data_IF_952286100577
#
_entry.id   IF_952286100577
#
_cell.length_a   1.000
_cell.length_b   1.000
_cell.length_c   1.000
_cell.angle_alpha   90.00
_cell.angle_beta   90.00
_cell.angle_gamma   90.00
#
_symmetry.space_group_name_H-M   'P 1'
#
loop_
_entity.id
_entity.type
_entity.pdbx_description
1 polymer ?
#
# COMPACT_ATOMS: atom_id res chain seq x y z
N UNK A 1 -57.30 -16.56 -37.11
CA UNK A 1 -56.47 -15.86 -36.95
C UNK A 1 -54.87 -17.00 -36.33
N UNK A 2 -54.20 -17.11 -37.42
CA UNK A 2 -53.37 -18.48 -37.33
C UNK A 2 -52.15 -17.07 -36.73
N UNK A 3 -51.13 -17.46 -35.29
CA UNK A 3 -50.01 -16.69 -34.74
C UNK A 3 -49.46 -17.16 -35.48
N UNK A 4 -48.00 -16.42 -36.30
CA UNK A 4 -47.23 -16.50 -36.94
C UNK A 4 -46.02 -16.74 -35.82
N UNK A 5 -45.88 -17.79 -35.33
CA UNK A 5 -44.61 -17.77 -34.76
C UNK A 5 -43.04 -17.63 -35.71
N UNK A 6 -42.45 -16.62 -35.81
CA UNK A 6 -41.33 -16.37 -36.95
C UNK A 6 -40.48 -17.89 -36.67
N UNK A 7 -39.99 -18.91 -36.86
CA UNK A 7 -38.53 -19.11 -36.68
C UNK A 7 -37.65 -18.51 -37.14
N UNK A 8 -37.21 -17.99 -35.68
CA UNK A 8 -35.64 -17.10 -35.75
C UNK A 8 -34.94 -18.38 -35.79
N UNK A 9 -33.65 -17.89 -36.42
CA UNK A 9 -32.60 -18.43 -36.02
C UNK A 9 -31.63 -18.23 -35.26
N UNK A 10 -30.98 -19.04 -33.98
CA UNK A 10 -30.87 -18.03 -33.08
C UNK A 10 -29.66 -17.41 -33.37
N UNK A 11 -28.98 -17.57 -34.15
CA UNK A 11 -27.36 -16.94 -34.68
C UNK A 11 -27.53 -15.32 -34.83
N UNK A 12 -29.54 -14.91 -35.48
CA UNK A 12 -29.85 -14.00 -36.06
C UNK A 12 -30.04 -13.02 -35.00
N UNK A 13 -30.62 -13.50 -33.86
CA UNK A 13 -31.41 -13.09 -32.76
C UNK A 13 -30.14 -12.27 -31.63
N UNK A 14 -29.17 -13.44 -31.96
CA UNK A 14 -27.92 -13.13 -30.59
C UNK A 14 -27.36 -11.95 -31.33
N UNK A 15 -27.00 -11.76 -32.50
CA UNK A 15 -26.50 -10.92 -33.73
C UNK A 15 -27.04 -9.33 -33.32
N UNK A 16 -28.40 -9.68 -33.12
CA UNK A 16 -29.06 -8.33 -32.83
C UNK A 16 -29.19 -7.65 -31.64
N UNK A 17 -29.27 -8.75 -31.17
CA UNK A 17 -29.02 -8.17 -29.48
C UNK A 17 -27.48 -7.46 -28.94
N UNK A 18 -26.37 -8.03 -30.39
CA UNK A 18 -24.88 -7.45 -29.69
C UNK A 18 -25.25 -5.93 -30.49
N UNK A 19 -25.18 -6.07 -31.80
CA UNK A 19 -25.94 -4.82 -32.48
C UNK A 19 -26.52 -3.53 -31.34
N UNK A 20 -27.58 -3.83 -30.64
CA UNK A 20 -28.05 -3.17 -29.87
C UNK A 20 -27.08 -2.37 -28.69
N UNK A 21 -26.65 -3.40 -28.14
CA UNK A 21 -25.63 -3.52 -27.15
C UNK A 21 -24.50 -2.28 -27.65
N UNK A 22 -24.02 -2.57 -28.84
CA UNK A 22 -22.99 -1.63 -29.24
C UNK A 22 -23.29 -0.33 -29.70
N UNK A 23 -24.80 -0.30 -30.12
CA UNK A 23 -25.49 1.07 -30.70
C UNK A 23 -25.92 2.20 -29.04
N UNK A 24 -26.28 1.86 -27.66
CA UNK A 24 -26.91 2.31 -26.74
C UNK A 24 -25.58 2.10 -25.71
N UNK A 25 -24.20 1.50 -25.98
CA UNK A 25 -23.06 1.69 -25.07
C UNK A 25 -22.09 1.77 -26.24
N UNK A 26 -21.36 2.81 -26.80
CA UNK A 26 -20.73 2.90 -27.86
C UNK A 26 -19.54 2.88 -27.18
N UNK A 27 -19.26 2.84 -26.22
CA UNK A 27 -17.85 3.57 -25.12
C UNK A 27 -17.63 2.46 -23.81
N UNK A 28 -18.80 1.27 -23.94
CA UNK A 28 -18.08 0.40 -22.59
C UNK A 28 -19.76 0.78 -22.23
N UNK A 29 -20.08 -0.49 -20.90
CA UNK A 29 -20.67 -0.27 -19.88
C UNK A 29 -20.36 -0.27 -18.94
N UNK A 30 -20.49 1.07 -17.96
CA UNK A 30 -21.20 0.46 -16.57
C UNK A 30 -21.76 -0.23 -15.68
N UNK A 31 -21.20 -1.42 -15.22
CA UNK A 31 -21.92 -2.12 -14.57
C UNK A 31 -22.09 -2.12 -12.60
N UNK A 32 -21.23 -1.28 -12.86
CA UNK A 32 -21.10 -0.65 -11.09
C UNK A 32 -21.07 0.63 -11.02
N UNK A 33 -22.09 1.53 -9.90
CA UNK A 33 -22.62 2.47 -9.76
C UNK A 33 -21.85 2.78 -8.39
N UNK A 34 -21.15 4.03 -8.56
CA UNK A 34 -20.88 4.24 -6.71
C UNK A 34 -21.24 5.66 -7.04
N UNK A 35 -22.11 5.67 -5.97
CA UNK A 35 -22.21 7.78 -5.52
C UNK A 35 -21.28 8.36 -5.30
N UNK A 36 -20.95 9.09 -5.66
CA UNK A 36 -20.36 10.67 -5.52
C UNK A 36 -19.94 10.41 -3.41
N UNK A 37 -21.35 10.30 -3.14
CA UNK A 37 -20.80 10.29 -0.91
C UNK A 37 -20.44 8.68 -0.91
N UNK A 38 -20.19 8.29 -1.39
CA UNK A 38 -19.98 6.54 -0.67
C UNK A 38 -17.79 6.96 -0.94
N UNK A 39 -17.38 6.39 0.09
CA UNK A 39 -16.03 6.80 0.29
C UNK A 39 -15.69 5.47 1.33
N UNK A 40 -14.30 5.31 1.38
CA UNK A 40 -13.49 4.49 2.22
C UNK A 40 -13.93 5.07 3.95
N UNK A 41 -14.66 4.65 4.22
CA UNK A 41 -14.77 5.43 6.01
C UNK A 41 -13.80 4.97 6.76
N UNK A 42 -13.24 3.51 6.75
CA UNK A 42 -12.31 3.17 7.39
C UNK A 42 -11.45 3.22 7.16
N UNK A 43 -10.27 3.34 7.79
CA UNK A 43 -8.33 3.89 7.45
C UNK A 43 -8.06 2.37 7.08
N UNK A 44 -8.26 1.47 7.89
CA UNK A 44 -7.43 0.07 8.15
C UNK A 44 -8.41 -0.68 6.76
N UNK A 45 -9.34 -0.77 6.36
CA UNK A 45 -10.65 -1.03 5.00
C UNK A 45 -9.15 -0.34 3.92
N UNK A 46 -9.09 0.90 3.94
CA UNK A 46 -8.95 1.46 3.26
C UNK A 46 -7.12 1.36 2.91
N UNK A 47 -6.24 0.82 3.88
CA UNK A 47 -4.98 0.35 3.83
C UNK A 47 -5.18 -1.22 3.26
N UNK A 48 -5.92 -1.48 3.42
CA UNK A 48 -5.64 -3.31 2.89
C UNK A 48 -6.11 -2.72 1.27
N UNK A 49 -6.96 -2.00 1.00
CA UNK A 49 -7.08 -1.82 -0.56
C UNK A 49 -5.82 -1.08 -1.65
N UNK A 50 -5.16 -0.32 -0.49
CA UNK A 50 -3.90 0.29 -1.55
C UNK A 50 -2.18 -0.65 -0.91
N UNK A 51 -3.05 -1.75 -0.86
CA UNK A 51 -1.75 -2.76 -0.45
C UNK A 51 -2.06 -4.26 -1.26
N UNK A 52 -3.24 -4.23 -1.31
CA UNK A 52 -3.79 -5.46 -2.50
C UNK A 52 -4.41 -5.37 -3.87
N UNK A 53 -4.75 -4.27 -3.85
CA UNK A 53 -5.63 -3.68 -4.94
C UNK A 53 -6.76 -3.89 -5.23
N UNK A 54 -7.55 -4.05 -3.84
CA UNK A 54 -8.93 -4.45 -3.92
C UNK A 54 -9.01 -5.57 -2.74
N UNK A 55 -9.64 -6.02 -2.02
CA UNK A 55 -10.04 -7.26 -1.01
C UNK A 55 -10.84 -8.37 -1.33
N UNK A 56 -11.36 -9.70 -1.09
CA UNK A 56 -12.32 -10.41 -1.29
C UNK A 56 -13.99 -9.86 -0.83
N UNK A 57 -14.36 -9.53 0.18
CA UNK A 57 -15.50 -8.98 0.59
C UNK A 57 -16.18 -7.95 -0.69
N UNK A 58 -15.45 -7.40 -1.29
CA UNK A 58 -15.42 -6.73 -2.21
C UNK A 58 -16.17 -7.06 -3.86
N UNK A 59 -15.30 -7.81 -3.77
CA UNK A 59 -15.58 -8.99 -4.90
C UNK A 59 -17.22 -9.57 -5.29
N UNK A 60 -17.56 -9.82 -4.03
CA UNK A 60 -18.97 -10.23 -3.68
C UNK A 60 -19.77 -8.83 -4.27
N UNK A 61 -19.76 -8.16 -3.41
CA UNK A 61 -20.44 -6.84 -3.56
C UNK A 61 -20.72 -6.78 -5.17
N UNK A 62 -19.12 -6.32 -5.66
CA UNK A 62 -19.09 -6.10 -7.06
C UNK A 62 -19.99 -7.08 -8.07
N UNK A 63 -19.63 -8.66 -8.03
CA UNK A 63 -20.50 -9.62 -8.37
C UNK A 63 -22.03 -9.50 -8.76
N UNK A 64 -22.69 -8.73 -7.46
CA UNK A 64 -24.15 -8.28 -7.20
C UNK A 64 -24.38 -7.47 -7.81
N UNK A 65 -23.55 -6.08 -8.06
CA UNK A 65 -23.70 -5.27 -8.31
C UNK A 65 -23.68 -5.56 -10.29
N UNK A 66 -23.08 -5.91 -10.68
CA UNK A 66 -22.81 -6.21 -11.76
C UNK A 66 -24.27 -7.66 -12.64
N UNK A 67 -24.21 -8.33 -11.60
CA UNK A 67 -25.96 -9.20 -11.83
C UNK A 67 -26.88 -8.07 -11.99
N UNK A 68 -27.41 -7.38 -11.01
CA UNK A 68 -28.50 -6.32 -11.04
C UNK A 68 -28.55 -5.58 -12.32
N UNK A 69 -27.32 -4.47 -12.28
CA UNK A 69 -27.23 -3.76 -13.92
C UNK A 69 -27.18 -4.69 -15.08
N UNK A 70 -26.31 -6.01 -14.94
CA UNK A 70 -26.71 -6.75 -16.47
C UNK A 70 -28.40 -7.29 -16.65
N UNK A 71 -28.76 -7.92 -15.41
CA UNK A 71 -30.25 -8.08 -15.71
C UNK A 71 -31.02 -6.95 -16.23
N UNK A 72 -30.78 -5.75 -15.41
CA UNK A 72 -31.38 -4.27 -15.97
C UNK A 72 -31.77 -4.21 -17.57
N UNK A 73 -30.48 -4.29 -18.16
CA UNK A 73 -30.12 -3.74 -19.43
C UNK A 73 -30.74 -5.42 -20.34
N UNK A 74 -30.15 -6.04 -19.94
CA UNK A 74 -31.39 -7.79 -20.32
C UNK A 74 -32.61 -7.11 -20.66
N UNK A 75 -33.51 -6.79 -19.55
CA UNK A 75 -35.01 -6.48 -19.67
C UNK A 75 -35.27 -5.30 -20.23
N UNK A 76 -34.39 -4.50 -20.12
CA UNK A 76 -34.80 -3.69 -21.19
C UNK A 76 -34.70 -3.55 -22.81
N UNK A 77 -33.42 -4.40 -23.26
CA UNK A 77 -33.27 -5.35 -24.63
C UNK A 77 -35.11 -6.04 -24.84
N UNK A 78 -35.41 -6.74 -23.93
CA UNK A 78 -36.51 -7.66 -23.89
C UNK A 78 -37.87 -6.68 -24.64
N UNK A 79 -38.04 -5.78 -23.17
CA UNK A 79 -38.93 -4.93 -23.46
C UNK A 79 -38.97 -3.96 -25.03
N UNK A 80 -37.66 -3.79 -25.66
CA UNK A 80 -37.67 -2.61 -26.91
C UNK A 80 -37.80 -3.49 -27.94
N UNK A 81 -37.47 -4.76 -28.19
CA UNK A 81 -38.08 -5.64 -28.77
C UNK A 81 -39.26 -6.50 -28.46
N UNK A 82 -40.48 -5.87 -27.65
CA UNK A 82 -41.55 -6.14 -27.38
C UNK A 82 -41.52 -7.84 -27.22
N UNK A 83 -40.42 -8.41 -26.77
CA UNK A 83 -40.49 -9.78 -26.37
C UNK A 83 -41.01 -10.16 -25.30
N UNK A 84 -41.77 -11.50 -25.03
CA UNK A 84 -42.53 -12.02 -24.09
C UNK A 84 -41.31 -12.71 -22.95
N UNK A 85 -40.40 -13.23 -23.62
CA UNK A 85 -39.05 -13.84 -23.07
C UNK A 85 -37.84 -13.70 -24.29
N UNK A 86 -36.77 -13.86 -23.80
CA UNK A 86 -35.44 -14.33 -24.84
C UNK A 86 -34.66 -15.35 -24.58
N UNK A 87 -34.41 -15.99 -25.60
CA UNK A 87 -33.70 -17.54 -25.47
C UNK A 87 -32.49 -16.90 -24.50
N UNK A 88 -31.71 -18.37 -23.65
CA UNK A 88 -30.69 -18.48 -23.05
C UNK A 88 -29.36 -18.26 -23.75
N UNK A 89 -29.85 -18.15 -25.22
CA UNK A 89 -28.51 -18.15 -25.65
C UNK A 89 -28.19 -16.52 -26.67
N UNK A 90 -29.42 -16.13 -26.28
CA UNK A 90 -29.18 -14.40 -25.91
C UNK A 90 -28.97 -13.86 -25.18
N UNK A 91 -29.36 -14.12 -24.14
CA UNK A 91 -29.17 -13.71 -22.55
C UNK A 91 -27.68 -13.71 -22.31
N UNK A 92 -27.13 -14.98 -22.90
CA UNK A 92 -25.61 -15.43 -22.18
C UNK A 92 -24.51 -14.83 -23.14
N UNK A 93 -24.85 -14.56 -24.75
CA UNK A 93 -24.43 -13.67 -25.49
C UNK A 93 -23.99 -12.18 -25.02
N UNK A 94 -25.26 -11.46 -24.44
CA UNK A 94 -25.80 -10.01 -23.98
C UNK A 94 -24.24 -10.23 -22.83
N UNK A 95 -24.49 -11.26 -21.81
CA UNK A 95 -23.62 -11.02 -20.66
C UNK A 95 -22.17 -11.05 -21.00
N UNK A 96 -22.03 -12.29 -22.12
CA UNK A 96 -20.73 -12.38 -22.36
C UNK A 96 -19.77 -10.40 -22.44
N UNK A 97 -20.62 -10.05 -23.74
CA UNK A 97 -20.74 -8.82 -24.21
C UNK A 97 -20.37 -7.90 -22.88
N UNK A 98 -21.74 -8.01 -22.15
CA UNK A 98 -21.22 -6.43 -21.19
C UNK A 98 -20.21 -6.52 -20.26
N UNK A 99 -20.29 -7.82 -19.90
CA UNK A 99 -18.42 -8.18 -19.20
C UNK A 99 -17.06 -7.91 -19.87
N UNK A 100 -17.34 -8.20 -20.98
CA UNK A 100 -16.50 -7.63 -21.92
C UNK A 100 -15.89 -6.08 -22.50
N UNK A 101 -17.12 -6.08 -22.54
CA UNK A 101 -16.89 -4.49 -22.33
C UNK A 101 -17.51 -3.18 -20.74
N UNK A 102 -17.42 -4.06 -19.38
CA UNK A 102 -17.41 -3.31 -18.62
C UNK A 102 -16.03 -2.66 -18.48
N UNK A 103 -16.54 -1.05 -18.15
CA UNK A 103 -15.37 0.33 -18.03
C UNK A 103 -15.90 0.70 -16.80
N UNK A 104 -16.19 0.01 -15.67
CA UNK A 104 -16.57 0.31 -13.94
C UNK A 104 -15.31 -0.01 -13.42
N UNK A 105 -15.01 1.40 -13.06
CA UNK A 105 -14.08 1.56 -12.01
C UNK A 105 -13.70 1.44 -10.50
N UNK A 106 -14.78 0.68 -9.96
CA UNK A 106 -15.15 0.90 -8.42
C UNK A 106 -14.70 1.40 -7.33
N UNK A 107 -13.21 0.52 -7.54
CA UNK A 107 -12.10 1.17 -6.33
C UNK A 107 -11.30 2.37 -6.49
N UNK A 108 -11.15 3.04 -7.38
CA UNK A 108 -10.89 3.75 -8.37
C UNK A 108 -11.69 5.28 -7.90
N UNK A 109 -13.26 5.13 -8.40
CA UNK A 109 -14.38 6.05 -7.89
C UNK A 109 -14.11 6.22 -6.69
N UNK A 110 -14.30 4.78 -6.17
CA UNK A 110 -14.38 4.98 -4.28
C UNK A 110 -13.34 5.84 -3.26
N UNK A 111 -12.04 5.33 -3.88
CA UNK A 111 -10.86 6.33 -4.03
C UNK A 111 -11.12 7.67 -3.89
N UNK A 112 -11.28 7.65 -4.97
CA UNK A 112 -11.37 9.41 -5.40
C UNK A 112 -12.67 10.28 -4.53
N UNK A 113 -13.68 9.44 -4.20
CA UNK A 113 -14.56 9.93 -3.11
C UNK A 113 -13.84 10.34 -1.46
N UNK A 114 -12.68 9.31 -1.37
CA UNK A 114 -12.46 9.59 -0.17
C UNK A 114 -11.24 10.41 0.11
N UNK A 115 -11.51 11.28 1.03
CA UNK A 115 -10.88 12.20 1.45
C UNK A 115 -9.28 11.65 1.87
N UNK A 116 -8.30 12.71 1.13
CA UNK A 116 -6.80 13.06 1.48
C UNK A 116 -6.41 11.85 3.45
N UNK A 117 -5.23 11.58 3.18
CA UNK A 117 -4.96 10.70 4.61
C UNK A 117 -3.69 10.98 4.98
N UNK A 118 -3.60 10.73 6.56
CA UNK A 118 -2.36 11.06 6.41
C UNK A 118 -1.36 9.70 6.67
N UNK A 119 -0.50 9.84 5.63
CA UNK A 119 0.43 8.84 5.52
C UNK A 119 1.35 8.90 6.29
N UNK A 120 2.29 7.63 6.34
CA UNK A 120 3.43 8.07 6.61
C UNK A 120 4.41 6.40 6.56
N UNK A 121 5.91 6.74 6.48
CA UNK A 121 6.62 5.52 6.02
C UNK A 121 7.73 5.81 7.75
N UNK A 122 8.04 4.56 8.22
CA UNK A 122 8.69 4.25 9.20
C UNK A 122 10.17 3.93 8.45
N UNK A 123 11.22 4.50 8.49
CA UNK A 123 12.70 3.92 8.82
C UNK A 123 12.99 2.85 10.01
N UNK A 124 14.77 2.53 9.29
CA UNK A 124 15.15 1.97 10.43
C UNK A 124 15.64 2.74 11.49
N UNK A 125 15.49 3.93 11.19
CA UNK A 125 16.81 4.91 12.40
C UNK A 125 15.71 5.58 13.25
N UNK A 126 16.21 4.89 14.69
CA UNK A 126 15.65 5.66 15.59
C UNK A 126 16.22 6.87 16.39
N UNK A 127 15.45 7.52 16.73
CA UNK A 127 16.14 8.87 17.87
C UNK A 127 16.27 8.41 18.70
N UNK A 128 16.69 9.52 19.75
CA UNK A 128 17.31 9.30 21.27
C UNK A 128 17.53 8.03 21.64
N UNK A 129 18.21 6.46 20.68
CA UNK A 129 18.64 5.67 21.41
C UNK A 129 20.07 5.69 21.59
N UNK A 130 20.44 6.01 22.82
CA UNK A 130 22.01 6.14 23.31
C UNK A 130 22.03 4.87 23.85
N UNK A 131 23.54 4.74 23.68
CA UNK A 131 24.58 3.39 23.88
C UNK A 131 25.19 4.33 25.29
N UNK A 132 25.44 5.09 25.07
CA UNK A 132 26.76 5.63 25.98
C UNK A 132 26.26 6.53 27.18
N UNK A 133 27.23 7.09 27.78
CA UNK A 133 27.33 7.68 29.34
C UNK A 133 26.72 9.32 29.06
N UNK A 134 26.78 9.67 28.27
CA UNK A 134 27.02 11.15 27.76
C UNK A 134 25.91 11.07 26.84
N UNK A 135 24.57 12.11 26.92
CA UNK A 135 24.15 12.65 26.48
C UNK A 135 24.53 13.17 25.35
N UNK A 136 25.53 14.69 25.63
CA UNK A 136 24.94 15.95 24.28
C UNK A 136 26.23 14.50 23.15
N UNK A 137 26.85 13.79 23.52
CA UNK A 137 28.13 12.96 23.04
C UNK A 137 27.19 12.17 21.65
N UNK A 138 26.12 11.29 22.39
CA UNK A 138 25.12 11.03 21.73
C UNK A 138 24.45 11.89 21.23
N UNK A 139 23.50 12.40 21.15
CA UNK A 139 23.26 13.39 20.68
C UNK A 139 23.60 13.58 19.58
N UNK A 140 24.40 14.56 19.51
CA UNK A 140 25.18 14.76 18.43
C UNK A 140 26.03 14.06 17.30
N UNK A 141 26.16 12.36 17.87
CA UNK A 141 26.59 11.93 17.14
C UNK A 141 25.22 11.02 16.14
N UNK A 142 24.20 11.08 16.80
CA UNK A 142 23.18 10.53 15.84
C UNK A 142 22.05 11.88 15.11
N UNK A 143 22.19 13.00 15.58
CA UNK A 143 22.28 14.49 14.66
C UNK A 143 23.05 13.99 13.24
N UNK A 144 24.45 13.97 13.22
CA UNK A 144 25.05 14.29 12.28
C UNK A 144 24.88 13.45 11.52
N UNK A 145 24.67 11.47 11.99
CA UNK A 145 24.26 10.77 11.28
C UNK A 145 22.53 10.68 10.49
N UNK A 146 21.88 11.49 11.26
CA UNK A 146 20.34 11.45 10.22
C UNK A 146 20.41 12.91 10.00
N UNK A 147 21.47 13.89 10.11
CA UNK A 147 21.84 14.51 8.71
C UNK A 147 22.17 14.62 7.65
N UNK A 148 23.11 13.77 7.70
CA UNK A 148 24.05 13.20 6.69
C UNK A 148 23.40 12.09 5.35
N UNK A 149 22.30 11.34 5.84
CA UNK A 149 21.14 10.64 5.87
C UNK A 149 20.30 11.08 5.16
N UNK A 150 19.19 12.14 5.63
CA UNK A 150 18.10 12.64 5.56
C UNK A 150 18.16 14.09 4.92
N UNK A 151 19.31 14.85 5.28
CA UNK A 151 19.04 16.49 4.78
C UNK A 151 20.36 16.54 3.65
N UNK A 152 19.61 17.70 2.80
CA UNK A 152 20.05 18.21 1.75
C UNK A 152 20.45 19.57 1.32
N UNK A 153 19.27 20.35 2.17
CA UNK A 153 18.89 21.87 2.44
C UNK A 153 19.41 21.77 3.82
N UNK A 154 19.48 23.17 4.20
CA UNK A 154 20.23 23.81 5.65
C UNK A 154 19.00 23.61 6.14
N UNK A 155 17.45 24.02 6.04
CA UNK A 155 16.96 23.82 6.06
C UNK A 155 16.07 22.57 7.08
N UNK A 156 16.06 21.80 6.18
CA UNK A 156 16.11 20.12 6.70
C UNK A 156 17.36 20.05 7.48
N UNK A 157 18.46 20.36 7.49
CA UNK A 157 19.38 20.13 8.49
C UNK A 157 18.92 20.89 10.19
N UNK A 158 18.36 22.22 10.00
CA UNK A 158 17.52 22.70 10.74
C UNK A 158 16.68 21.51 11.32
N UNK A 159 15.46 21.47 10.52
CA UNK A 159 14.23 20.69 10.96
C UNK A 159 15.19 19.29 11.91
N UNK A 160 15.95 18.57 10.81
CA UNK A 160 16.34 17.39 11.94
C UNK A 160 16.97 17.91 13.25
N UNK A 161 17.85 18.74 13.80
CA UNK A 161 17.86 19.26 14.89
C UNK A 161 16.88 19.38 15.80
N UNK A 162 16.27 20.42 15.41
CA UNK A 162 14.61 20.63 16.11
C UNK A 162 14.08 19.31 16.24
N UNK A 163 13.66 18.46 15.44
CA UNK A 163 12.60 17.42 15.77
C UNK A 163 13.62 16.68 16.83
N UNK A 164 14.99 16.46 16.60
CA UNK A 164 15.99 15.30 17.44
C UNK A 164 15.68 16.09 19.00
N UNK A 165 15.52 17.56 19.07
CA UNK A 165 15.71 18.09 20.40
C UNK A 165 15.04 17.85 21.24
N UNK A 166 13.97 17.96 20.32
CA UNK A 166 12.39 18.20 21.16
C UNK A 166 11.67 16.77 21.19
N UNK A 167 12.17 15.87 20.68
CA UNK A 167 11.87 14.25 21.24
C UNK A 167 12.31 13.77 22.82
N UNK A 168 11.59 13.43 23.49
CA UNK A 168 12.45 13.12 24.91
C UNK A 168 12.25 11.65 25.03
N UNK A 169 11.63 10.98 24.08
CA UNK A 169 11.43 8.94 23.97
C UNK A 169 12.60 8.16 22.97
N UNK A 170 12.71 7.65 22.87
CA UNK A 170 13.14 6.42 22.06
C UNK A 170 11.91 6.47 21.01
N UNK A 171 12.04 6.96 19.45
CA UNK A 171 11.14 6.80 18.88
C UNK A 171 11.46 6.92 17.19
N UNK A 172 10.51 5.98 16.47
CA UNK A 172 11.07 5.67 14.74
C UNK A 172 11.22 7.32 14.24
N UNK A 173 12.46 6.80 13.65
CA UNK A 173 12.26 8.24 12.28
C UNK A 173 11.12 7.92 11.54
N UNK A 174 10.37 8.80 10.73
CA UNK A 174 9.42 8.69 9.98
C UNK A 174 9.33 9.84 9.20
N UNK A 175 8.92 9.91 8.25
CA UNK A 175 8.33 11.06 7.59
C UNK A 175 6.72 10.62 6.98
N UNK A 176 6.11 11.94 7.33
CA UNK A 176 4.76 11.56 7.21
C UNK A 176 4.64 12.88 5.94
N UNK A 177 2.98 12.49 5.08
CA UNK A 177 2.66 13.56 4.13
C UNK A 177 1.35 13.32 4.14
N UNK A 178 0.64 14.08 3.53
CA UNK A 178 -0.46 14.59 3.20
C UNK A 178 -1.29 13.68 2.14
N UNK A 179 -1.82 12.80 1.54
CA UNK A 179 -2.25 12.86 0.49
C UNK A 179 -3.99 12.03 -0.31
N UNK A 180 -3.50 11.89 -1.02
CA UNK A 180 -4.75 11.39 -1.93
C UNK A 180 -4.67 10.10 -2.16
N UNK A 181 -5.82 9.53 -2.13
CA UNK A 181 -5.47 7.95 -1.78
C UNK A 181 -5.46 7.25 -2.98
N UNK A 182 -6.19 8.06 -3.96
CA UNK A 182 -5.91 7.60 -5.72
C UNK A 182 -4.89 8.03 -6.38
N UNK A 183 -3.94 8.88 -5.42
CA UNK A 183 -3.00 9.29 -6.03
C UNK A 183 -1.86 7.80 -5.37
N UNK A 184 -2.15 7.62 -4.39
CA UNK A 184 -1.03 6.35 -3.81
C UNK A 184 -1.72 5.25 -4.45
N UNK A 185 -2.67 5.29 -4.63
CA UNK A 185 -3.03 3.77 -5.40
C UNK A 185 -2.47 3.80 -6.62
N UNK A 186 -2.06 4.92 -7.60
CA UNK A 186 -1.95 5.03 -8.77
C UNK A 186 -0.37 4.97 -9.03
N UNK A 187 0.34 5.52 -7.74
CA UNK A 187 1.70 5.18 -7.63
C UNK A 187 2.14 3.61 -7.30
N UNK A 188 1.17 3.38 -6.91
CA UNK A 188 1.36 1.65 -6.56
C UNK A 188 1.01 1.08 -7.77
N UNK A 189 0.04 0.94 -8.18
CA UNK A 189 -0.82 -0.42 -9.47
C UNK A 189 -0.24 0.25 -10.86
N UNK A 190 0.40 1.61 -11.16
CA UNK A 190 1.26 1.79 -12.63
C UNK A 190 2.03 0.71 -12.93
N UNK A 191 1.92 -0.35 -13.58
CA UNK A 191 3.12 -1.40 -13.75
C UNK A 191 4.31 -0.60 -14.76
N UNK A 192 4.27 0.31 -15.04
CA UNK A 192 5.61 0.73 -15.87
C UNK A 192 6.44 1.30 -15.07
N UNK A 193 6.30 1.82 -13.74
CA UNK A 193 7.41 2.21 -12.59
C UNK A 193 8.01 1.76 -11.81
N UNK A 194 9.19 2.14 -11.61
CA UNK A 194 10.63 1.45 -10.25
C UNK A 194 9.89 1.77 -9.31
N UNK A 195 9.44 3.04 -9.07
CA UNK A 195 10.26 3.83 -7.93
C UNK A 195 8.79 5.14 -7.79
N UNK A 196 8.95 4.97 -6.22
CA UNK A 196 7.51 5.82 -5.93
C UNK A 196 8.43 7.26 -5.78
N UNK A 197 7.96 8.63 -6.19
CA UNK A 197 8.53 9.69 -5.59
C UNK A 197 6.95 10.60 -4.54
N UNK A 198 7.88 11.03 -3.78
CA UNK A 198 6.83 11.72 -2.75
C UNK A 198 7.71 13.45 -2.58
N UNK A 199 6.54 14.30 -2.82
CA UNK A 199 7.12 15.93 -2.95
C UNK A 199 6.12 16.14 -1.55
N UNK A 200 7.19 16.72 -0.93
CA UNK A 200 6.12 17.32 0.37
C UNK A 200 5.88 16.78 2.09
N UNK A 201 7.18 16.03 2.04
CA UNK A 201 6.72 15.23 3.27
C UNK A 201 7.92 15.57 4.67
N UNK A 202 7.13 15.35 6.08
CA UNK A 202 7.56 16.09 6.69
C UNK A 202 8.15 14.90 7.70
N UNK A 203 9.48 15.03 8.10
CA UNK A 203 10.54 14.27 9.06
C UNK A 203 9.63 14.44 10.24
N UNK A 204 9.61 13.33 11.01
CA UNK A 204 9.34 13.38 12.29
C UNK A 204 10.42 12.45 13.48
N UNK A 205 9.50 12.31 14.30
CA UNK A 205 10.25 11.01 15.61
C UNK A 205 8.56 11.04 16.46
N UNK A 206 7.55 10.36 16.01
CA UNK A 206 6.95 9.66 16.48
C UNK A 206 6.65 8.98 17.50
N UNK A 207 6.63 8.59 18.99
CA UNK A 207 6.32 7.94 19.70
C UNK A 207 4.85 7.26 19.94
N UNK A 208 4.03 6.58 19.24
CA UNK A 208 2.63 5.69 19.27
C UNK A 208 2.52 5.38 20.66
N UNK A 209 3.30 4.77 21.29
CA UNK A 209 2.70 4.07 22.66
C UNK A 209 3.06 5.21 23.72
N UNK A 210 4.02 6.16 23.79
CA UNK A 210 3.79 7.06 24.95
C UNK A 210 2.98 8.35 24.59
N UNK A 211 2.34 8.38 23.53
CA UNK A 211 1.55 9.72 22.98
C UNK A 211 2.75 11.01 22.96
N UNK A 212 4.27 10.84 22.24
CA UNK A 212 5.09 12.17 22.00
C UNK A 212 5.43 12.00 20.76
N UNK A 213 5.02 13.00 20.39
CA UNK A 213 5.35 13.90 19.06
C UNK A 213 6.53 15.02 18.99
N UNK A 214 7.10 14.72 17.87
CA UNK A 214 7.11 16.57 17.13
C UNK A 214 7.61 15.92 15.63
N UNK A 215 6.50 17.12 14.93
CA UNK A 215 6.84 17.01 13.65
C UNK A 215 6.83 18.48 13.23
N UNK A 216 8.34 17.84 12.12
CA UNK A 216 8.64 19.50 11.58
C UNK A 216 7.89 20.20 10.31
N UNK A 217 7.74 21.20 10.25
CA UNK A 217 7.30 21.85 9.56
C UNK A 217 8.17 22.93 8.71
N UNK A 218 9.12 22.95 8.75
CA UNK A 218 9.95 24.22 8.65
C UNK A 218 11.50 23.69 7.19
N UNK A 219 11.61 22.45 7.56
CA UNK A 219 12.04 21.81 6.08
C UNK A 219 11.58 20.27 5.80
N UNK A 220 11.10 20.82 4.21
CA UNK A 220 10.14 19.90 3.75
C UNK A 220 10.99 18.53 2.76
N UNK A 221 11.08 17.60 2.79
CA UNK A 221 11.78 16.60 2.53
C UNK A 221 10.68 16.18 0.83
N UNK A 222 12.05 16.07 -0.22
CA UNK A 222 10.99 15.04 -1.35
C UNK A 222 12.28 13.43 -0.62
N UNK A 223 10.99 12.48 -1.09
CA UNK A 223 11.70 10.88 -0.55
C UNK A 223 11.27 10.26 -2.21
N UNK A 224 12.01 9.13 -2.15
CA UNK A 224 12.43 8.31 -3.11
C UNK A 224 12.65 7.02 -3.27
N UNK A 225 11.83 6.18 -2.88
CA UNK A 225 12.23 4.80 -2.95
C UNK A 225 11.42 3.74 -3.79
N UNK A 226 12.39 2.45 -3.83
CA UNK A 226 11.71 1.41 -4.89
C UNK A 226 10.23 1.35 -4.13
N UNK A 227 9.40 1.28 -5.42
CA UNK A 227 7.70 0.50 -5.40
C UNK A 227 7.78 -0.18 -4.19
N UNK A 228 8.27 -1.53 -4.48
CA UNK A 228 8.01 -2.58 -3.42
C UNK A 228 8.37 -2.31 -2.19
N UNK A 229 9.62 -1.87 -1.78
CA UNK A 229 9.69 -0.82 -0.71
C UNK A 229 9.04 0.01 0.32
N UNK A 230 7.89 0.96 -0.50
CA UNK A 230 6.83 2.08 0.05
C UNK A 230 5.85 0.69 -0.03
N UNK A 231 5.75 -0.03 -1.06
CA UNK A 231 4.43 -0.85 -0.31
C UNK A 231 4.29 -1.72 0.71
N UNK A 232 5.42 -2.33 1.50
CA UNK A 232 5.82 -2.51 2.21
C UNK A 232 5.93 -1.92 4.04
N UNK A 233 6.16 -0.69 3.94
CA UNK A 233 6.24 0.10 4.78
C UNK A 233 5.52 1.79 5.26
N UNK A 234 4.72 2.09 4.05
CA UNK A 234 4.05 3.16 3.75
C UNK A 234 2.43 2.63 5.21
N UNK A 235 2.34 3.55 5.70
CA UNK A 235 1.12 3.26 6.69
C UNK A 235 0.21 4.11 6.66
N UNK A 236 -1.28 3.89 6.90
CA UNK A 236 -2.02 5.23 6.95
C UNK A 236 -2.21 5.63 8.36
N UNK A 237 -2.13 6.71 9.08
CA UNK A 237 -2.24 7.14 10.11
C UNK A 237 -2.90 6.39 11.53
N UNK A 238 -4.46 6.62 10.61
CA UNK A 238 -5.33 5.90 11.65
C UNK A 238 -5.56 4.55 11.38
N UNK A 239 -4.79 3.73 10.45
CA UNK A 239 -4.80 2.16 9.93
C UNK A 239 -3.96 1.53 10.94
N UNK A 240 -2.33 2.34 10.99
CA UNK A 240 -1.49 1.46 12.26
C UNK A 240 -2.21 0.85 13.30
N UNK A 241 -2.48 0.02 13.88
CA UNK A 241 -2.99 -0.96 15.11
C UNK A 241 -2.00 -0.63 16.14
N UNK A 242 -2.58 -0.36 17.44
CA UNK A 242 -1.91 0.06 18.28
C UNK A 242 -1.05 1.48 18.83
N UNK A 243 -1.38 2.20 20.03
CA UNK A 243 -0.81 3.49 20.31
C UNK A 243 -1.77 4.82 19.70
N UNK A 244 -1.34 5.77 20.08
CA UNK A 244 -1.90 7.02 19.41
C UNK A 244 -2.02 7.48 18.08
N UNK A 245 -2.99 7.86 17.53
CA UNK A 245 -2.93 8.33 16.21
C UNK A 245 -2.26 10.06 16.62
N UNK A 246 -1.94 10.65 15.06
CA UNK A 246 -1.26 11.76 15.08
C UNK A 246 -2.45 12.77 15.80
N UNK A 247 -3.53 12.45 15.06
CA UNK A 247 -4.71 13.40 15.67
C UNK A 247 -5.05 13.75 17.36
N UNK A 248 -4.55 12.49 17.89
CA UNK A 248 -4.83 11.88 19.23
C UNK A 248 -3.43 13.12 19.82
N UNK A 249 -2.20 12.81 19.04
CA UNK A 249 -0.70 13.16 19.71
C UNK A 249 -1.48 15.27 19.61
N UNK A 250 -1.33 15.53 18.13
CA UNK A 250 -0.78 16.85 18.21
C UNK A 250 -2.24 17.30 17.99
N UNK A 251 -3.49 17.06 18.29
CA UNK A 251 -4.64 17.92 18.05
C UNK A 251 -5.10 18.52 16.54
N UNK A 252 -4.08 18.67 16.10
CA UNK A 252 -4.18 19.43 14.79
C UNK A 252 -4.78 18.78 13.15
N UNK A 253 -5.60 19.30 12.53
CA UNK A 253 -5.39 18.83 11.13
C UNK A 253 -4.89 20.43 10.12
N UNK A 254 -4.24 19.50 8.97
CA UNK A 254 -4.63 20.68 8.08
C UNK A 254 -2.69 20.98 7.82
N UNK A 255 -2.14 19.80 6.71
CA UNK A 255 -1.12 20.05 6.81
C UNK A 255 -1.04 20.40 4.95
N UNK A 256 -0.29 20.86 4.78
CA UNK A 256 -0.37 20.72 3.18
C UNK A 256 -0.09 19.91 2.45
N UNK A 257 -0.75 19.57 1.53
CA UNK A 257 -0.73 18.02 0.42
C UNK A 257 0.35 17.46 0.11
N UNK A 258 1.05 16.37 0.19
CA UNK A 258 2.31 16.11 -0.63
C UNK A 258 1.73 15.59 -2.05
N UNK A 259 2.62 15.75 -2.72
CA UNK A 259 2.44 14.94 -4.41
C UNK A 259 3.39 13.78 -4.11
N UNK A 260 2.16 12.68 -4.87
CA UNK A 260 2.95 11.26 -4.46
C UNK A 260 2.39 10.84 -6.06
N UNK A 261 3.43 10.30 -6.88
CA UNK A 261 3.23 9.54 -8.37
C UNK A 261 4.76 8.40 -8.18
N UNK A 262 4.34 7.39 -9.07
CA UNK A 262 5.49 6.65 -9.42
C UNK A 262 6.50 7.32 -11.29
N UNK A 263 7.78 6.89 -10.86
CA UNK A 263 8.79 7.25 -12.17
C UNK A 263 9.61 5.99 -12.46
N UNK A 264 9.85 5.84 -13.74
CA UNK A 264 10.96 4.93 -14.13
C UNK A 264 12.42 5.34 -13.98
N UNK A 265 12.83 6.30 -14.03
CA UNK A 265 13.86 6.58 -13.83
C UNK A 265 14.54 7.06 -12.92
N UNK A 266 15.84 6.81 -12.23
CA UNK A 266 15.79 7.98 -10.60
C UNK A 266 16.53 9.50 -11.34
N UNK A 267 15.69 10.46 -10.68
CA UNK A 267 15.58 11.60 -10.82
C UNK A 267 17.59 12.04 -11.33
N UNK A 268 17.25 12.43 -12.58
CA UNK A 268 19.03 12.37 -12.96
C UNK A 268 19.02 13.98 -12.45
N UNK A 269 20.47 14.54 -11.64
CA UNK A 269 20.77 15.37 -11.42
C UNK A 269 20.86 15.99 -10.42
N UNK A 270 20.27 14.73 -9.69
CA UNK A 270 20.14 15.09 -8.05
C UNK A 270 21.09 13.91 -7.21
N UNK A 271 22.45 14.11 -7.28
CA UNK A 271 23.48 13.62 -6.52
C UNK A 271 23.07 14.32 -5.01
N UNK A 272 22.01 13.23 -4.13
CA UNK A 272 21.61 13.36 -2.93
C UNK A 272 20.48 14.69 -3.13
N UNK A 273 19.43 13.99 -3.10
CA UNK A 273 18.64 15.29 -2.51
C UNK A 273 17.07 14.19 -1.95
N UNK A 274 17.01 12.61 -2.63
CA UNK A 274 16.35 11.61 -2.45
C UNK A 274 16.54 10.85 -1.25
N UNK A 275 16.02 10.74 -0.73
CA UNK A 275 16.01 9.48 0.33
C UNK A 275 15.69 8.22 0.32
N UNK A 276 16.90 7.50 0.37
CA UNK A 276 16.45 5.90 0.22
C UNK A 276 16.40 5.49 1.88
N UNK A 277 14.75 5.26 2.20
CA UNK A 277 14.34 4.45 3.16
C UNK A 277 14.86 3.16 3.48
N UNK A 278 15.66 2.95 4.46
CA UNK A 278 15.52 1.44 4.79
C UNK A 278 14.78 1.27 5.84
N UNK A 279 13.86 0.32 5.67
CA UNK A 279 12.91 -0.12 6.68
C UNK A 279 13.21 -1.25 7.21
N UNK A 280 12.61 -2.00 8.17
CA UNK A 280 12.40 -2.70 9.30
C UNK A 280 12.76 -4.21 8.58
N UNK A 281 12.05 -4.04 7.43
CA UNK A 281 11.22 -5.35 6.29
C UNK A 281 12.89 -5.22 5.83
N UNK A 282 13.21 -4.35 4.93
CA UNK A 282 14.85 -4.40 4.27
C UNK A 282 15.95 -4.42 4.99
N UNK A 283 16.10 -4.08 5.72
CA UNK A 283 17.19 -4.75 6.67
C UNK A 283 17.19 -6.05 7.25
N UNK A 284 15.54 -6.59 7.50
CA UNK A 284 15.56 -8.06 7.98
C UNK A 284 15.94 -8.74 6.49
N UNK A 285 15.58 -8.29 5.21
CA UNK A 285 15.80 -8.81 3.97
C UNK A 285 17.14 -9.12 3.99
N UNK A 286 17.94 -7.76 3.69
CA UNK A 286 19.56 -7.83 3.94
C UNK A 286 20.23 -8.62 4.59
N UNK A 287 19.75 -8.76 5.86
CA UNK A 287 20.58 -9.77 6.67
C UNK A 287 20.23 -10.84 6.14
N UNK A 288 18.84 -11.29 6.26
CA UNK A 288 18.90 -12.73 5.65
C UNK A 288 19.69 -13.08 4.25
N UNK A 289 19.61 -12.64 3.14
CA UNK A 289 20.55 -12.31 2.16
C UNK A 289 22.07 -11.64 2.34
N UNK A 290 22.61 -11.64 3.59
CA UNK A 290 23.82 -11.62 4.23
C UNK A 290 24.16 -13.21 4.57
N UNK A 291 23.19 -13.57 5.45
CA UNK A 291 23.23 -14.96 6.27
C UNK A 291 23.37 -15.90 4.78
N UNK A 292 22.54 -15.77 3.91
CA UNK A 292 22.28 -16.93 2.88
C UNK A 292 23.82 -16.57 2.55
N UNK A 293 24.21 -15.48 1.55
CA UNK A 293 25.49 -15.36 1.05
C UNK A 293 26.61 -15.96 1.89
N UNK A 294 26.80 -15.84 3.42
CA UNK A 294 27.75 -16.44 4.16
C UNK A 294 27.41 -17.57 4.42
N UNK A 295 26.72 -17.99 4.52
CA UNK A 295 25.92 -19.88 4.58
C UNK A 295 26.23 -20.05 3.18
N UNK A 296 26.24 -19.53 2.11
CA UNK A 296 26.20 -20.85 0.77
C UNK A 296 28.25 -20.38 0.47
N UNK A 297 28.95 -19.28 1.20
CA UNK A 297 30.53 -19.17 0.76
C UNK A 297 31.10 -19.89 1.86
N UNK A 298 30.80 -20.04 3.31
CA UNK A 298 31.89 -20.47 4.41
C UNK A 298 30.97 -21.65 5.32
N UNK A 299 29.12 -21.97 4.52
CA UNK A 299 29.25 -22.74 5.55
C UNK A 299 28.95 -22.84 6.96
N UNK A 300 29.28 -21.60 7.40
CA UNK A 300 29.64 -21.18 8.75
C UNK A 300 28.49 -20.76 9.28
N UNK A 301 27.65 -21.21 10.25
CA UNK A 301 26.23 -20.43 10.96
C UNK A 301 26.71 -19.31 12.15
N UNK A 302 25.61 -18.43 11.79
CA UNK A 302 25.83 -17.28 12.73
C UNK A 302 24.81 -17.56 13.98
N UNK A 303 25.04 -16.98 15.14
CA UNK A 303 25.02 -16.97 16.58
C UNK A 303 23.27 -16.17 16.50
N UNK A 304 22.54 -16.26 16.56
CA UNK A 304 20.97 -15.55 16.14
C UNK A 304 20.44 -15.77 15.37
N UNK A 305 20.48 -16.04 14.10
CA UNK A 305 20.24 -16.83 12.77
C UNK A 305 19.18 -18.12 13.18
N UNK A 306 18.02 -17.34 13.27
CA UNK A 306 16.85 -18.08 13.28
C UNK A 306 16.44 -18.92 12.24
N UNK A 307 16.83 -19.03 10.75
CA UNK A 307 16.05 -19.77 9.55
C UNK A 307 17.45 -21.14 10.39
N UNK A 308 16.67 -22.07 10.49
CA UNK A 308 17.09 -23.93 11.03
C UNK A 308 17.73 -24.10 9.55
N UNK A 309 17.34 -23.93 8.50
CA UNK A 309 18.39 -24.27 7.15
C UNK A 309 19.75 -23.79 7.22
N UNK A 310 19.97 -22.82 7.73
CA UNK A 310 21.77 -22.28 7.43
C UNK A 310 21.82 -23.09 9.00
N UNK A 311 22.02 -24.35 9.55
CA UNK A 311 22.57 -24.88 10.64
C UNK A 311 22.40 -25.90 10.30
N UNK A 312 24.20 -26.49 10.10
CA UNK A 312 23.94 -28.00 9.56
C UNK A 312 23.83 -29.07 11.10
N UNK A 313 23.64 -28.90 12.02
CA UNK A 313 23.87 -29.45 13.26
C UNK A 313 22.86 -28.60 14.39
N UNK A 314 21.95 -29.09 14.75
CA UNK A 314 20.66 -28.13 16.09
C UNK A 314 20.42 -29.55 16.79
N UNK A 315 20.48 -30.32 17.52
CA UNK A 315 20.17 -31.57 17.72
C UNK A 315 18.64 -31.03 19.02
N UNK A 316 17.70 -32.01 19.15
CA UNK A 316 16.88 -31.33 19.89
C UNK A 316 17.01 -31.49 21.39
N UNK A 317 16.91 -31.04 21.91
CA UNK A 317 17.24 -30.92 23.89
C UNK A 317 15.91 -30.99 24.53
N UNK A 318 15.85 -32.81 25.11
CA UNK A 318 14.31 -32.67 25.82
C UNK A 318 14.88 -32.61 27.02
N UNK A 319 14.84 -31.03 27.73
CA UNK A 319 15.67 -30.73 28.89
C UNK A 319 15.58 -28.93 29.13
N UNK A 320 14.64 -28.67 30.38
CA UNK A 320 14.49 -27.70 30.53
C UNK A 320 15.74 -26.21 29.57
N UNK A 321 15.75 -25.20 29.22
CA UNK A 321 14.01 -25.22 28.22
C UNK A 321 14.64 -26.27 26.93
N UNK A 322 13.57 -26.33 26.43
CA UNK A 322 12.78 -27.51 25.64
C UNK A 322 13.24 -27.06 24.43
N UNK A 323 14.07 -27.69 23.12
CA UNK A 323 13.84 -27.05 21.81
C UNK A 323 15.58 -27.03 21.21
N UNK A 324 15.72 -27.24 20.19
CA UNK A 324 16.92 -27.13 19.43
C UNK A 324 18.00 -26.30 19.66
N UNK A 325 18.78 -26.91 19.48
CA UNK A 325 20.31 -25.70 20.36
C UNK A 325 21.99 -26.22 18.56
N UNK A 326 21.76 -25.33 18.06
CA UNK A 326 23.24 -25.12 17.06
C UNK A 326 24.15 -25.46 18.08
N UNK A 327 24.75 -26.53 18.24
CA UNK A 327 26.15 -26.89 18.62
C UNK A 327 27.42 -25.89 17.76
N UNK A 328 27.44 -25.41 17.13
CA UNK A 328 28.46 -25.19 16.63
C UNK A 328 28.11 -23.01 16.39
N UNK A 329 27.24 -22.47 16.52
CA UNK A 329 26.83 -21.33 16.77
C UNK A 329 26.58 -20.63 18.25
N UNK A 330 25.63 -21.88 18.65
CA UNK A 330 24.74 -21.95 20.40
C UNK A 330 23.39 -20.95 19.89
N UNK A 331 23.00 -20.64 18.72
CA UNK A 331 21.51 -20.39 18.44
C UNK A 331 20.70 -21.34 19.28
N UNK A 332 19.57 -20.85 19.51
CA UNK A 332 18.79 -22.07 20.17
C UNK A 332 17.17 -21.56 19.74
N UNK A 333 16.12 -22.80 19.46
CA UNK A 333 14.87 -22.98 18.84
C UNK A 333 14.34 -23.18 20.31
N UNK A 334 13.90 -22.42 20.45
CA UNK A 334 12.29 -23.21 21.54
C UNK A 334 11.18 -23.74 20.95
N UNK A 335 11.07 -24.93 21.63
CA UNK A 335 9.90 -25.91 21.40
C UNK A 335 8.38 -25.23 22.27
#
# INVERSE_FOLDING_TARGET
MKTIQKPIQVQDDVKEAINWLEKEYPKGVNLIYIDYRESYENATDLQKVLKTGGYEDEYMWQSDSQHESISQIIENYRKEIEADEISDEVRDSMKDWLFEHDTSTPIEDLLKNTRDQLFFINTIDYANQFEGASYEKEYSKQLNKLRKKYARTEAQKKEIAHVLREQFYEAPVSFYFYASPLDVYNAIYDNQDKYIVIKGAYFSTIDRSQGSNWLGNEGIFDIFLLKENFIENFFIDDAKGTGYSWKEIAGQSGYDEASVYSENKKPKGVKQEIIEIETEVTEAQKREAMLDKKWRETKVCTFGDMNFKRHENAPYRNAYPCGNKCEKCGTFWID
#
